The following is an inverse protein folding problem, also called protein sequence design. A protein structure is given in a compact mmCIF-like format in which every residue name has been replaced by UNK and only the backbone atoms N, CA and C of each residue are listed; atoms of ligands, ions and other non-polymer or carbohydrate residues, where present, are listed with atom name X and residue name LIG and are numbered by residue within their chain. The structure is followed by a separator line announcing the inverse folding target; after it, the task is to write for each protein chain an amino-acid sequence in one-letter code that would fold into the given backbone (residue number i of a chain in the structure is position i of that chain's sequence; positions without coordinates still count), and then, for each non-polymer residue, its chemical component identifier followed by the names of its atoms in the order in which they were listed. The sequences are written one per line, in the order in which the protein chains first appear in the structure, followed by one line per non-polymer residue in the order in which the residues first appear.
data_IF_706149483572
#
_entry.id   IF_706149483572
#
_cell.length_a   1.000
_cell.length_b   1.000
_cell.length_c   1.000
_cell.angle_alpha   90.00
_cell.angle_beta   90.00
_cell.angle_gamma   90.00
#
_symmetry.space_group_name_H-M   'P 1'
#
loop_
_entity.id
_entity.type
_entity.pdbx_description
1 polymer ?
#
# COMPACT_ATOMS: atom_id res chain seq x y z
N UNK A 1 13.66 -14.60 25.53
CA UNK A 1 12.22 -14.63 26.11
C UNK A 1 12.56 -12.95 26.90
N UNK A 2 11.10 -12.10 26.22
CA UNK A 2 10.85 -10.79 26.88
C UNK A 2 9.92 -11.22 27.91
N UNK A 3 9.66 -11.11 29.26
CA UNK A 3 8.35 -11.61 29.79
C UNK A 3 7.09 -10.66 29.50
N UNK A 4 6.05 -11.54 29.47
CA UNK A 4 4.88 -10.82 28.88
C UNK A 4 4.54 -9.86 29.67
N UNK A 5 5.00 -9.82 31.16
CA UNK A 5 5.01 -8.00 31.91
C UNK A 5 5.68 -7.18 31.37
N UNK A 6 6.57 -7.22 30.82
CA UNK A 6 7.21 -5.90 30.04
C UNK A 6 6.55 -5.16 28.92
N UNK A 7 5.56 -6.11 28.11
CA UNK A 7 4.91 -5.40 26.92
C UNK A 7 3.33 -4.39 27.39
N UNK A 8 3.40 -3.85 29.07
CA UNK A 8 2.34 -2.98 29.47
C UNK A 8 2.77 -1.56 29.36
N UNK A 9 3.93 -1.19 29.41
CA UNK A 9 4.21 -0.76 30.01
C UNK A 9 5.17 0.14 28.46
N UNK A 10 5.17 -0.22 27.03
CA UNK A 10 6.04 0.33 25.56
C UNK A 10 4.76 0.98 25.11
N UNK A 11 5.38 2.17 25.29
CA UNK A 11 4.64 3.35 24.65
C UNK A 11 5.15 3.29 23.15
N UNK A 12 6.01 3.10 22.81
CA UNK A 12 6.86 3.40 22.10
C UNK A 12 8.22 2.26 21.19
N UNK A 13 7.51 2.25 20.10
CA UNK A 13 8.73 1.29 19.44
C UNK A 13 8.60 1.43 17.84
N UNK A 14 10.46 1.97 17.57
CA UNK A 14 10.73 2.45 16.13
C UNK A 14 11.92 1.54 15.61
N UNK A 15 11.47 0.77 14.52
CA UNK A 15 12.32 -0.10 13.67
C UNK A 15 12.63 0.86 12.63
N UNK A 16 13.88 1.40 12.33
CA UNK A 16 14.29 1.75 11.11
C UNK A 16 15.29 0.58 10.82
N UNK A 17 15.66 0.70 9.34
CA UNK A 17 16.62 0.61 8.85
C UNK A 17 17.52 -1.33 9.05
N UNK A 18 16.32 -2.17 9.36
CA UNK A 18 16.27 -3.13 10.07
C UNK A 18 15.78 -4.49 9.15
N UNK A 19 16.57 -4.87 8.04
CA UNK A 19 16.21 -5.39 6.84
C UNK A 19 15.89 -7.01 7.45
N UNK A 20 16.28 -7.59 8.74
CA UNK A 20 15.81 -9.06 9.27
C UNK A 20 14.59 -8.66 10.04
N UNK A 21 14.13 -7.64 10.19
CA UNK A 21 12.38 -7.65 10.83
C UNK A 21 11.55 -8.39 9.86
N UNK A 22 10.89 -9.73 9.92
CA UNK A 22 9.56 -9.81 9.61
C UNK A 22 8.41 -9.40 9.70
N UNK A 23 7.58 -9.56 8.91
CA UNK A 23 5.81 -9.32 9.10
C UNK A 23 5.49 -10.03 10.70
N UNK A 24 5.99 -11.08 10.54
CA UNK A 24 5.55 -11.51 12.38
C UNK A 24 5.57 -10.62 13.50
N UNK A 25 7.13 -10.05 13.65
CA UNK A 25 7.20 -8.82 14.69
C UNK A 25 6.50 -7.60 14.38
N UNK A 26 6.07 -7.02 13.25
CA UNK A 26 5.34 -6.24 13.46
C UNK A 26 3.76 -6.37 13.69
N UNK A 27 3.11 -7.66 13.48
CA UNK A 27 2.33 -8.76 13.88
C UNK A 27 2.74 -8.49 15.82
N UNK A 28 3.52 -9.34 15.96
CA UNK A 28 3.67 -9.23 17.46
C UNK A 28 3.47 -8.50 18.50
N UNK A 29 3.82 -6.92 17.40
CA UNK A 29 3.95 -5.67 18.33
C UNK A 29 2.32 -5.03 18.94
N UNK A 30 1.79 -5.33 17.36
CA UNK A 30 0.36 -4.50 17.35
C UNK A 30 -1.02 -5.36 18.22
N UNK A 31 -0.18 -6.57 18.57
CA UNK A 31 -1.13 -7.50 19.24
C UNK A 31 -0.66 -7.89 20.76
N UNK A 32 0.53 -7.70 21.01
CA UNK A 32 0.80 -7.83 22.81
C UNK A 32 1.02 -6.45 22.92
N UNK A 33 1.22 -5.31 22.62
CA UNK A 33 1.22 -4.00 23.01
C UNK A 33 0.65 -2.90 22.95
N UNK A 34 -0.46 -3.37 24.57
CA UNK A 34 -1.58 -2.49 24.46
C UNK A 34 -1.63 -1.21 24.68
N UNK A 35 -0.20 -0.36 25.35
CA UNK A 35 -0.28 0.58 26.27
C UNK A 35 0.86 1.31 24.69
N UNK A 36 0.77 1.01 23.61
CA UNK A 36 1.72 1.63 22.53
C UNK A 36 1.02 2.91 21.74
N UNK A 37 1.20 3.72 21.84
CA UNK A 37 1.01 5.13 21.30
C UNK A 37 1.44 5.72 19.61
N UNK A 38 3.24 5.25 19.40
CA UNK A 38 4.06 5.26 18.56
C UNK A 38 4.34 4.17 17.88
N UNK A 39 4.06 3.33 16.86
CA UNK A 39 5.01 2.05 15.86
C UNK A 39 5.36 3.09 14.90
N UNK A 40 6.87 2.69 14.15
CA UNK A 40 7.17 3.43 13.34
C UNK A 40 8.12 2.27 13.24
N UNK A 41 7.69 1.82 11.82
CA UNK A 41 8.68 0.93 10.56
C UNK A 41 8.81 1.51 9.77
N UNK A 42 10.19 1.61 9.20
CA UNK A 42 10.78 2.08 8.04
C UNK A 42 12.19 0.88 7.87
N UNK A 43 12.35 0.71 6.31
CA UNK A 43 13.06 0.21 5.53
C UNK A 43 14.39 0.79 4.84
N UNK A 44 15.29 0.59 5.08
CA UNK A 44 16.01 1.28 4.07
C UNK A 44 16.39 1.55 3.12
N UNK A 45 16.35 0.39 2.33
CA UNK A 45 16.44 0.32 0.75
C UNK A 45 15.41 -0.29 0.00
N UNK A 46 14.87 -1.45 0.88
CA UNK A 46 13.89 -1.46 0.30
C UNK A 46 12.73 -1.09 1.70
N UNK A 47 11.54 -1.05 1.59
CA UNK A 47 10.58 -1.03 2.81
C UNK A 47 10.22 -2.48 3.42
N UNK A 48 10.90 -2.26 5.03
CA UNK A 48 10.22 -3.84 5.64
C UNK A 48 8.61 -3.51 5.41
N UNK A 49 8.28 -4.71 4.45
CA UNK A 49 7.04 -4.79 4.31
C UNK A 49 6.23 -5.87 5.39
N UNK A 50 5.32 -5.38 5.51
CA UNK A 50 4.25 -6.54 6.17
C UNK A 50 3.72 -7.09 5.42
N UNK A 51 3.07 -8.45 5.40
CA UNK A 51 2.23 -9.11 4.60
C UNK A 51 0.99 -8.66 4.84
N UNK A 52 0.05 -8.50 4.51
CA UNK A 52 -1.60 -8.19 4.88
C UNK A 52 -2.26 -9.06 5.82
N UNK A 53 -2.08 -10.28 5.28
CA UNK A 53 -2.44 -11.31 6.20
C UNK A 53 -2.10 -11.56 7.52
N UNK A 54 -0.77 -10.95 8.16
CA UNK A 54 -0.42 -10.70 9.53
C UNK A 54 -0.67 -9.69 10.09
N UNK A 55 -1.26 -8.80 9.46
CA UNK A 55 -1.69 -7.04 9.64
C UNK A 55 -3.34 -7.74 10.47
N UNK A 56 -3.85 -8.63 9.86
CA UNK A 56 -5.77 -8.98 10.04
C UNK A 56 -5.55 -10.12 10.40
N UNK A 57 -4.39 -10.92 10.66
CA UNK A 57 -4.73 -12.33 11.75
C UNK A 57 -5.48 -12.34 12.71
N UNK A 58 -5.21 -11.27 13.31
CA UNK A 58 -6.14 -11.16 14.90
C UNK A 58 -6.29 -9.22 14.81
N UNK A 59 -7.62 -9.36 16.09
CA UNK A 59 -7.38 -8.06 16.30
C UNK A 59 -6.47 -6.74 17.02
N UNK A 60 -6.27 -5.58 16.70
CA UNK A 60 -5.00 -4.85 17.37
C UNK A 60 -5.32 -4.42 18.91
N UNK A 61 -4.59 -5.03 19.78
CA UNK A 61 -4.58 -4.64 20.94
C UNK A 61 -4.27 -2.72 21.24
N UNK A 62 -3.75 -2.42 21.10
CA UNK A 62 -2.71 -0.92 20.66
C UNK A 62 -3.93 -0.12 20.12
N UNK A 63 -5.00 0.37 21.12
CA UNK A 63 -5.97 0.84 20.51
C UNK A 63 -5.59 2.32 20.98
N UNK A 64 -4.81 2.65 21.68
CA UNK A 64 -4.62 4.09 22.36
C UNK A 64 -3.43 4.50 21.31
N UNK A 65 -3.36 4.13 20.10
CA UNK A 65 -1.91 4.38 18.96
C UNK A 65 -2.53 5.89 18.62
N UNK A 66 -2.01 6.76 18.61
CA UNK A 66 -1.55 8.06 17.47
C UNK A 66 -0.70 8.30 16.60
N UNK A 67 0.77 7.47 16.62
CA UNK A 67 1.57 7.51 15.19
C UNK A 67 1.43 6.31 14.77
N UNK A 68 0.63 5.60 13.51
CA UNK A 68 1.25 4.98 12.71
C UNK A 68 1.98 4.79 11.64
N UNK A 69 2.86 4.67 11.32
CA UNK A 69 3.72 3.96 10.27
C UNK A 69 4.28 3.02 10.12
N UNK A 70 3.87 2.26 8.80
CA UNK A 70 3.89 1.43 8.71
C UNK A 70 4.04 0.74 7.07
N UNK A 71 4.64 -0.13 5.88
CA UNK A 71 4.81 -0.38 4.73
C UNK A 71 3.83 -2.02 4.71
N UNK A 72 2.97 -1.55 3.57
CA UNK A 72 2.15 -2.66 4.03
C UNK A 72 2.59 -3.86 2.49
N UNK A 73 2.95 -4.84 2.01
CA UNK A 73 2.96 -5.84 1.11
C UNK A 73 1.66 -6.32 0.45
N UNK A 74 0.95 -5.71 -0.29
CA UNK A 74 -0.07 -6.15 -1.34
C UNK A 74 0.26 -6.68 -2.69
N UNK A 75 -0.23 -7.70 -2.65
CA UNK A 75 -0.26 -8.78 -3.82
C UNK A 75 -1.26 -8.34 -4.76
N UNK A 76 -0.90 -7.36 -5.19
CA UNK A 76 -1.55 -6.87 -6.82
C UNK A 76 -1.45 -8.33 -7.96
N UNK A 77 -2.51 -8.59 -8.37
CA UNK A 77 -2.06 -9.32 -9.85
C UNK A 77 -2.17 -8.28 -10.59
N UNK A 78 -1.52 -8.19 -11.43
CA UNK A 78 -1.68 -6.84 -12.59
C UNK A 78 -2.21 -8.44 -13.87
N UNK A 79 -3.56 -8.48 -14.13
CA UNK A 79 -4.01 -8.95 -15.01
C UNK A 79 -3.74 -7.94 -16.24
N UNK A 80 -3.10 -8.54 -17.46
CA UNK A 80 -2.63 -7.63 -18.52
C UNK A 80 -3.49 -7.30 -19.04
N UNK A 81 -4.05 -6.03 -19.11
CA UNK A 81 -5.47 -5.29 -19.84
C UNK A 81 -4.94 -5.18 -20.89
N UNK A 82 -5.33 -6.35 -22.32
CA UNK A 82 -5.59 -5.93 -23.00
C UNK A 82 -6.64 -4.89 -24.13
N UNK A 83 -7.49 -4.46 -22.80
CA UNK A 83 -8.71 -3.78 -22.65
C UNK A 83 -8.10 -2.64 -21.75
N UNK A 84 -8.05 -1.28 -22.48
CA UNK A 84 -7.59 0.00 -21.86
C UNK A 84 -8.56 0.47 -21.08
N UNK A 85 -9.51 0.39 -20.60
CA UNK A 85 -10.20 0.23 -19.15
C UNK A 85 -10.32 -1.02 -18.22
N UNK A 86 -9.47 -2.18 -17.79
CA UNK A 86 -9.63 -2.83 -16.75
C UNK A 86 -8.85 -2.45 -15.47
N UNK A 87 -8.89 -2.01 -14.56
CA UNK A 87 -9.14 -1.27 -13.39
C UNK A 87 -8.46 -2.62 -12.84
N UNK A 88 -7.40 -2.33 -11.93
CA UNK A 88 -6.56 -3.07 -11.53
C UNK A 88 -7.40 -4.07 -10.65
N UNK A 89 -7.22 -5.46 -11.27
CA UNK A 89 -8.15 -6.56 -10.29
C UNK A 89 -7.82 -6.75 -9.09
N UNK A 90 -8.09 -6.30 -7.78
CA UNK A 90 -7.83 -6.55 -6.43
C UNK A 90 -8.50 -8.20 -6.63
N UNK A 91 -7.77 -9.38 -6.14
CA UNK A 91 -8.21 -10.59 -5.80
C UNK A 91 -9.08 -10.66 -4.83
N UNK A 92 -10.49 -11.65 -4.93
CA UNK A 92 -11.38 -11.37 -3.96
C UNK A 92 -11.21 -11.85 -2.72
N UNK A 93 -10.20 -12.34 -1.88
CA UNK A 93 -9.56 -12.69 -0.81
C UNK A 93 -8.88 -11.88 -0.05
N UNK A 94 -8.39 -11.04 -0.91
CA UNK A 94 -7.49 -9.55 -0.96
C UNK A 94 -8.12 -8.24 -0.43
N UNK A 95 -9.58 -7.88 -1.24
CA UNK A 95 -10.44 -7.38 -0.66
C UNK A 95 -11.00 -7.72 0.78
N UNK A 96 -11.12 -8.97 1.26
CA UNK A 96 -11.94 -9.32 2.43
C UNK A 96 -10.57 -8.73 3.45
N UNK A 97 -9.34 -9.39 3.26
CA UNK A 97 -8.47 -8.92 4.15
C UNK A 97 -8.27 -7.46 4.28
N UNK A 98 -8.30 -6.67 2.81
CA UNK A 98 -8.42 -5.25 3.28
C UNK A 98 -9.40 -4.75 4.11
N UNK A 99 -10.40 -5.33 3.83
CA UNK A 99 -12.05 -5.38 4.40
C UNK A 99 -11.46 -4.85 6.67
N UNK A 100 -11.18 -5.98 6.88
CA UNK A 100 -10.21 -6.31 8.11
C UNK A 100 -9.29 -5.48 8.40
N UNK A 101 -8.39 -4.86 7.13
CA UNK A 101 -7.45 -3.88 8.13
C UNK A 101 -7.74 -2.70 8.21
N UNK A 102 -8.61 -2.20 7.01
CA UNK A 102 -9.31 -0.70 7.09
C UNK A 102 -10.54 -0.98 8.95
N UNK A 103 -11.13 -1.93 8.60
CA UNK A 103 -11.55 -1.69 10.30
C UNK A 103 -11.28 -1.87 11.36
N UNK A 104 -10.00 -2.13 11.48
CA UNK A 104 -8.75 -2.22 12.47
C UNK A 104 -8.49 -0.92 12.42
N UNK A 105 -8.12 -0.77 11.28
CA UNK A 105 -7.42 0.83 11.48
C UNK A 105 -8.39 1.98 12.20
N UNK A 106 -9.74 2.13 11.14
CA UNK A 106 -10.32 2.63 11.74
C UNK A 106 -11.35 2.97 13.10
N UNK A 107 -10.99 1.74 14.50
CA UNK A 107 -10.83 1.50 15.43
C UNK A 107 -9.79 2.56 16.22
N UNK A 108 -9.14 2.64 15.70
CA UNK A 108 -8.06 3.65 16.21
C UNK A 108 -8.51 5.06 15.97
N UNK A 109 -9.01 5.41 17.31
CA UNK A 109 -9.62 6.89 17.30
C UNK A 109 -8.81 8.20 17.83
N UNK A 110 -7.60 7.53 18.38
CA UNK A 110 -6.56 8.44 19.10
C UNK A 110 -5.38 8.84 17.90
N UNK A 111 -5.20 8.51 16.53
CA UNK A 111 -4.88 8.51 15.32
C UNK A 111 -4.49 9.96 15.51
N UNK A 112 -3.43 10.53 15.20
CA UNK A 112 -3.08 11.64 14.56
C UNK A 112 -2.28 11.68 13.75
N UNK A 113 -0.99 10.43 13.30
CA UNK A 113 -0.62 10.43 12.00
C UNK A 113 -0.78 9.41 11.61
N UNK A 114 -0.80 9.12 10.15
CA UNK A 114 -0.94 7.67 9.83
C UNK A 114 -0.53 7.80 8.43
N UNK A 115 0.76 7.25 8.84
CA UNK A 115 1.79 7.13 7.57
C UNK A 115 1.30 5.74 6.56
N UNK A 116 0.87 5.19 5.94
CA UNK A 116 0.73 3.97 5.32
C UNK A 116 1.43 3.62 3.66
N UNK A 117 2.55 3.12 3.70
CA UNK A 117 3.28 2.56 2.83
C UNK A 117 3.01 1.59 1.83
N UNK A 118 2.75 1.25 0.69
CA UNK A 118 3.00 -0.05 -0.27
C UNK A 118 3.90 -0.44 -0.32
N UNK A 119 4.39 -1.77 -0.62
CA UNK A 119 5.17 -2.37 -1.27
C UNK A 119 4.82 -3.12 -2.45
N UNK A 120 4.50 -3.54 -3.60
CA UNK A 120 4.33 -3.95 -4.63
C UNK A 120 6.07 -4.89 -5.20
N UNK A 121 5.61 -6.42 -5.02
CA UNK A 121 6.93 -7.76 -5.65
C UNK A 121 6.33 -6.99 -7.40
N UNK A 122 5.58 -6.57 -8.23
CA UNK A 122 5.32 -6.32 -9.53
C UNK A 122 6.51 -5.23 -9.89
N UNK A 123 6.20 -4.14 -8.80
CA UNK A 123 7.09 -2.99 -8.72
C UNK A 123 8.79 -3.30 -8.76
N UNK A 124 9.48 -4.64 -7.71
CA UNK A 124 10.69 -4.85 -7.64
C UNK A 124 11.64 -5.10 -8.83
N UNK A 125 11.03 -5.35 -10.28
CA UNK A 125 11.27 -5.58 -11.23
C UNK A 125 11.81 -4.25 -12.29
N UNK A 126 11.39 -3.09 -11.95
CA UNK A 126 11.88 -2.24 -12.42
C UNK A 126 13.15 -1.45 -11.87
N UNK A 127 13.43 -1.75 -10.29
CA UNK A 127 14.44 -1.28 -9.72
C UNK A 127 15.46 -2.14 -10.27
N UNK A 128 15.52 -3.61 -9.97
CA UNK A 128 16.61 -4.93 -10.65
C UNK A 128 17.08 -4.58 -11.86
N UNK A 129 16.56 -3.60 -12.87
CA UNK A 129 16.65 -3.81 -14.20
C UNK A 129 17.82 -2.68 -14.80
N UNK A 130 18.43 -1.81 -13.98
CA UNK A 130 19.51 -0.75 -13.83
C UNK A 130 20.35 -1.28 -14.67
N UNK A 131 20.70 -3.11 -14.99
CA UNK A 131 21.76 -3.64 -15.47
C UNK A 131 21.34 -3.96 -16.70
N UNK A 132 21.23 -3.02 -18.00
CA UNK A 132 20.62 -3.74 -19.27
C UNK A 132 21.41 -5.26 -19.60
N UNK A 133 20.38 -6.43 -19.68
CA UNK A 133 21.12 -7.07 -20.91
C UNK A 133 21.39 -6.59 -21.88
N UNK A 134 22.96 -6.70 -22.23
CA UNK A 134 23.57 -6.33 -23.45
C UNK A 134 22.67 -7.72 -24.06
N UNK A 135 22.29 -6.99 -25.37
CA UNK A 135 21.75 -8.14 -26.38
C UNK A 135 23.14 -8.82 -26.62
N UNK A 136 23.46 -10.01 -26.11
CA UNK A 136 24.36 -10.98 -26.65
C UNK A 136 23.73 -11.53 -28.07
N UNK A 137 23.65 -10.77 -28.89
CA UNK A 137 23.51 -11.62 -30.53
C UNK A 137 24.61 -12.56 -30.51
N UNK A 138 23.99 -13.52 -30.55
CA UNK A 138 24.50 -14.83 -30.81
C UNK A 138 24.38 -15.98 -29.78
N UNK A 139 23.77 -16.70 -29.39
CA UNK A 139 23.84 -17.77 -28.55
C UNK A 139 22.59 -19.11 -29.50
N UNK A 140 23.33 -20.17 -29.74
CA UNK A 140 22.57 -20.89 -30.53
C UNK A 140 21.51 -22.08 -29.86
N UNK A 141 20.79 -22.45 -29.83
CA UNK A 141 19.70 -23.33 -29.28
C UNK A 141 19.84 -24.39 -28.68
N UNK A 142 20.15 -24.41 -27.10
CA UNK A 142 20.22 -25.90 -26.28
C UNK A 142 18.65 -26.65 -26.37
N UNK A 143 19.68 -27.92 -26.75
CA UNK A 143 18.77 -29.56 -26.61
C UNK A 143 18.50 -29.86 -25.48
N UNK A 144 17.40 -30.64 -25.32
CA UNK A 144 16.45 -30.66 -23.87
C UNK A 144 17.39 -31.86 -23.24
N UNK A 145 17.38 -31.02 -21.95
CA UNK A 145 17.74 -32.20 -20.85
C UNK A 145 16.87 -32.97 -20.05
N UNK A 146 17.33 -34.23 -20.07
CA UNK A 146 16.32 -35.35 -19.16
C UNK A 146 16.14 -35.24 -17.89
N UNK A 147 14.45 -35.11 -17.95
CA UNK A 147 14.46 -34.96 -16.37
C UNK A 147 14.65 -36.44 -15.22
N UNK A 148 15.02 -36.45 -14.18
CA UNK A 148 14.96 -37.56 -13.28
C UNK A 148 14.79 -37.25 -11.92
N UNK A 149 13.83 -37.96 -11.60
CA UNK A 149 13.51 -38.65 -10.18
C UNK A 149 13.68 -37.89 -8.84
N UNK A 150 12.23 -37.13 -8.64
CA UNK A 150 11.40 -37.39 -7.33
C UNK A 150 12.20 -37.98 -5.82
N UNK A 151 12.37 -36.91 -5.03
CA UNK A 151 12.76 -37.10 -3.62
C UNK A 151 11.07 -36.92 -2.37
N UNK A 152 10.54 -37.83 -1.77
CA UNK A 152 9.44 -37.77 -0.94
C UNK A 152 10.34 -36.82 0.48
N UNK A 153 9.43 -35.38 0.74
CA UNK A 153 10.16 -35.12 2.25
C UNK A 153 8.73 -34.36 2.42
N UNK A 154 8.44 -34.57 3.58
CA UNK A 154 7.41 -34.31 5.10
C UNK A 154 6.89 -33.34 5.31
N UNK A 155 5.29 -32.76 4.48
CA UNK A 155 4.93 -32.61 4.96
C UNK A 155 4.74 -31.17 6.11
N UNK A 156 4.88 -29.96 5.75
CA UNK A 156 4.43 -28.91 6.52
C UNK A 156 3.88 -27.64 5.50
N UNK A 157 2.17 -28.24 4.79
CA UNK A 157 1.56 -27.69 3.87
C UNK A 157 1.28 -26.47 4.18
N UNK A 158 2.11 -25.36 4.49
CA UNK A 158 1.84 -24.08 4.27
C UNK A 158 1.92 -23.97 2.76
N UNK A 159 0.93 -24.35 2.24
CA UNK A 159 0.50 -24.70 0.52
C UNK A 159 0.74 -23.20 0.02
N UNK A 160 1.35 -22.30 0.17
CA UNK A 160 1.62 -21.34 -0.42
C UNK A 160 2.81 -20.96 -0.11
N UNK A 161 3.55 -21.56 -1.29
CA UNK A 161 5.11 -21.81 -1.75
C UNK A 161 5.65 -20.56 -2.63
N UNK A 162 6.14 -19.68 -2.34
CA UNK A 162 6.40 -18.03 -2.30
C UNK A 162 7.59 -18.22 -3.96
N UNK A 163 7.63 -19.77 -4.45
CA UNK A 163 8.54 -19.95 -5.43
C UNK A 163 7.90 -20.51 -6.33
N UNK A 164 6.77 -21.01 -6.68
CA UNK A 164 6.36 -21.84 -7.70
C UNK A 164 5.64 -20.89 -9.01
N UNK A 165 6.09 -19.56 -8.40
CA UNK A 165 5.14 -18.63 -9.55
C UNK A 165 5.84 -18.03 -10.54
N UNK A 166 7.59 -18.65 -10.88
CA UNK A 166 8.21 -18.29 -11.36
C UNK A 166 8.28 -18.78 -12.94
N UNK A 167 7.85 -19.57 -13.00
CA UNK A 167 7.43 -20.35 -14.37
C UNK A 167 7.14 -20.23 -15.58
N UNK A 168 6.06 -19.15 -15.49
CA UNK A 168 5.60 -18.67 -16.84
C UNK A 168 5.95 -17.20 -16.70
N UNK A 169 6.60 -17.00 -17.22
CA UNK A 169 7.07 -15.49 -18.23
C UNK A 169 6.72 -15.40 -19.65
N UNK A 170 5.54 -14.94 -19.90
CA UNK A 170 5.23 -14.04 -21.53
C UNK A 170 6.45 -13.00 -22.32
N UNK A 171 6.76 -13.41 -22.99
CA UNK A 171 7.60 -12.27 -23.40
C UNK A 171 6.57 -11.49 -24.48
N UNK A 172 6.52 -9.58 -23.88
CA UNK A 172 5.74 -9.12 -24.26
C UNK A 172 6.25 -7.44 -23.51
N UNK A 173 7.12 -6.74 -24.34
CA UNK A 173 7.22 -5.78 -24.59
C UNK A 173 6.36 -4.64 -24.20
N UNK A 174 5.93 -3.79 -22.87
CA UNK A 174 4.83 -3.15 -22.78
C UNK A 174 5.40 -2.03 -21.76
N UNK A 175 7.05 -1.57 -21.49
CA UNK A 175 7.98 -1.21 -20.94
C UNK A 175 7.61 0.17 -20.05
N UNK A 176 6.77 0.69 -20.76
CA UNK A 176 6.77 2.60 -20.93
C UNK A 176 5.85 3.28 -19.98
N UNK A 177 4.64 2.55 -20.17
CA UNK A 177 3.44 3.26 -19.06
C UNK A 177 3.32 2.62 -17.98
N UNK A 178 2.95 1.57 -17.37
CA UNK A 178 2.46 0.88 -15.92
C UNK A 178 3.81 0.61 -14.92
N UNK A 179 5.02 1.88 -15.34
CA UNK A 179 6.47 1.23 -14.76
C UNK A 179 6.55 2.81 -13.62
N UNK A 180 5.64 3.10 -13.08
CA UNK A 180 6.37 4.26 -12.04
C UNK A 180 5.28 3.69 -10.52
N UNK A 181 6.33 3.12 -9.74
CA UNK A 181 5.65 3.39 -8.44
C UNK A 181 4.81 4.47 -7.93
N UNK A 182 4.33 5.37 -8.43
CA UNK A 182 3.60 6.24 -8.52
C UNK A 182 2.13 5.77 -8.68
N UNK A 183 1.95 5.32 -8.78
CA UNK A 183 0.48 4.45 -9.33
C UNK A 183 0.08 3.52 -8.24
N UNK A 184 0.37 3.87 -6.56
CA UNK A 184 -0.05 2.44 -6.26
C UNK A 184 -0.58 3.56 -5.05
N UNK A 185 -1.85 3.02 -4.59
CA UNK A 185 -2.83 3.76 -4.12
C UNK A 185 -3.64 2.42 -3.15
N UNK A 186 -4.01 2.87 -1.56
CA UNK A 186 -4.78 1.42 -0.97
C UNK A 186 -5.86 1.07 -1.92
N UNK A 187 -6.11 0.29 -1.94
CA UNK A 187 -7.44 -0.27 -2.37
C UNK A 187 -8.72 0.29 -1.62
N UNK A 188 -9.24 0.80 -2.39
CA UNK A 188 -10.97 1.58 -1.95
C UNK A 188 -10.59 2.74 -0.42
N UNK A 189 -9.24 3.05 -0.31
CA UNK A 189 -9.19 3.72 1.60
C UNK A 189 -9.66 4.94 1.20
N UNK A 190 -9.49 5.74 -0.05
CA UNK A 190 -10.66 6.94 0.16
C UNK A 190 -11.42 7.00 -0.56
N UNK A 191 -12.35 5.51 -0.71
CA UNK A 191 -13.50 5.73 -1.74
C UNK A 191 -15.08 5.41 -0.48
N UNK A 192 -16.45 6.13 -0.59
CA UNK A 192 -17.23 5.90 -0.21
C UNK A 192 -17.78 4.81 -1.03
N UNK A 193 -17.39 4.31 -2.00
CA UNK A 193 -18.51 2.82 -2.80
C UNK A 193 -19.23 3.53 -3.38
N UNK A 194 -19.70 2.61 -4.45
CA UNK A 194 -20.85 2.75 -4.78
C UNK A 194 -22.06 1.74 -4.11
N UNK A 195 -23.31 2.02 -3.50
CA UNK A 195 -24.08 1.52 -3.31
C UNK A 195 -25.30 0.35 -3.97
N UNK A 196 -25.36 0.89 -5.50
CA UNK A 196 -26.57 0.41 -6.08
C UNK A 196 -26.23 0.36 -7.47
N UNK A 197 -25.13 0.51 -8.16
CA UNK A 197 -25.09 0.45 -9.46
C UNK A 197 -24.76 -1.05 -9.79
N UNK A 198 -25.98 -1.79 -10.07
CA UNK A 198 -25.52 -2.68 -10.90
C UNK A 198 -24.56 -3.76 -10.95
N UNK A 199 -24.25 -4.74 -10.37
CA UNK A 199 -23.57 -6.14 -10.43
C UNK A 199 -22.29 -5.66 -10.05
N UNK A 200 -21.93 -4.74 -10.25
CA UNK A 200 -20.25 -4.44 -9.47
C UNK A 200 -20.08 -2.68 -8.75
N UNK A 201 -21.03 -3.66 -7.85
CA UNK A 201 -20.31 -2.18 -6.94
C UNK A 201 -19.04 -2.64 -6.34
N UNK A 202 -18.05 -1.32 -6.31
CA UNK A 202 -17.11 -1.20 -6.21
C UNK A 202 -17.05 -1.26 -4.14
N UNK A 203 -15.76 -1.12 -3.96
CA UNK A 203 -15.97 -1.46 -2.01
C UNK A 203 -15.71 -0.24 -1.71
N UNK A 204 -16.22 0.24 -0.99
CA UNK A 204 -15.50 1.69 -0.54
C UNK A 204 -15.43 2.11 0.68
N UNK A 205 -14.03 1.89 1.72
CA UNK A 205 -13.68 2.06 2.99
C UNK A 205 -13.87 3.39 3.79
N UNK A 206 -13.76 4.31 2.83
CA UNK A 206 -13.61 5.81 3.68
C UNK A 206 -14.75 5.77 4.85
N UNK A 207 -15.73 5.10 5.00
CA UNK A 207 -16.55 5.44 5.61
C UNK A 207 -16.29 4.68 7.73
N UNK A 208 -15.68 3.59 7.13
CA UNK A 208 -14.77 3.19 8.34
C UNK A 208 -13.58 3.62 9.23
N UNK A 209 -13.34 4.71 8.61
CA UNK A 209 -12.48 5.22 8.99
C UNK A 209 -12.77 6.79 9.72
N UNK A 210 -13.95 6.89 9.78
CA UNK A 210 -15.21 7.93 10.41
C UNK A 210 -14.83 8.11 11.86
N UNK A 211 -14.16 7.34 12.15
CA UNK A 211 -13.41 7.29 14.18
C UNK A 211 -12.18 8.11 14.10
N UNK A 212 -11.51 8.49 12.80
CA UNK A 212 -9.97 8.76 13.12
C UNK A 212 -10.25 10.76 13.10
N UNK A 213 -10.98 11.10 14.21
CA UNK A 213 -11.76 12.56 14.27
C UNK A 213 -10.31 13.25 14.67
N UNK A 214 -9.43 12.45 15.22
CA UNK A 214 -7.69 13.35 15.77
C UNK A 214 -6.61 12.91 14.49
N UNK A 215 -7.45 12.70 13.53
CA UNK A 215 -6.37 12.95 12.49
C UNK A 215 -5.82 14.12 12.22
N UNK A 216 -4.54 14.19 12.18
CA UNK A 216 -3.96 15.76 11.87
C UNK A 216 -2.67 15.13 10.48
N UNK A 217 -2.59 14.01 10.47
CA UNK A 217 -1.61 13.85 8.89
C UNK A 217 -1.87 12.70 8.31
N UNK A 218 -2.20 12.48 6.82
CA UNK A 218 -2.53 11.23 6.31
C UNK A 218 -1.85 11.42 5.33
N UNK A 219 -0.47 10.28 5.17
CA UNK A 219 0.81 10.43 4.42
C UNK A 219 0.86 8.65 3.80
N UNK A 220 1.46 8.92 2.61
CA UNK A 220 2.25 7.84 2.37
C UNK A 220 1.88 7.55 0.79
N UNK A 221 0.91 6.35 0.60
CA UNK A 221 0.41 5.40 -0.79
C UNK A 221 -0.98 5.68 -0.60
N UNK A 222 -1.56 7.43 -0.11
CA UNK A 222 -2.90 8.05 -0.53
C UNK A 222 -2.88 8.47 -1.18
N UNK A 223 -2.70 8.32 -2.96
CA UNK A 223 -2.67 9.35 -3.99
C UNK A 223 -3.98 9.66 -4.30
N UNK A 224 -5.13 10.59 -4.72
CA UNK A 224 -5.87 10.61 -5.33
C UNK A 224 -5.74 10.59 -6.96
N UNK A 225 -4.86 10.91 -7.16
CA UNK A 225 -4.48 10.67 -9.00
C UNK A 225 -3.91 9.27 -9.49
N UNK A 226 -4.09 7.97 -8.77
CA UNK A 226 -3.73 6.98 -9.50
C UNK A 226 -5.18 6.74 -10.16
N UNK A 227 -4.96 5.58 -11.23
CA UNK A 227 -5.89 5.16 -12.05
C UNK A 227 -6.90 4.59 -11.02
N UNK A 228 -7.07 4.10 -10.01
CA UNK A 228 -8.04 4.03 -9.20
C UNK A 228 -8.11 4.72 -8.81
N UNK A 229 -8.01 5.70 -7.92
CA UNK A 229 -8.95 7.05 -7.34
C UNK A 229 -9.54 7.68 -8.30
N UNK A 230 -9.02 8.02 -9.25
CA UNK A 230 -9.19 9.08 -10.32
C UNK A 230 -10.94 8.72 -10.56
N UNK A 231 -11.05 7.65 -10.73
CA UNK A 231 -12.54 7.11 -10.72
C UNK A 231 -13.51 7.18 -9.16
N UNK A 232 -12.87 6.96 -8.34
CA UNK A 232 -13.48 6.78 -7.41
C UNK A 232 -13.41 8.16 -6.20
N UNK A 233 -12.75 8.79 -6.35
CA UNK A 233 -12.99 9.87 -5.20
C UNK A 233 -12.80 11.31 -6.27
N UNK A 234 -14.10 11.44 -5.40
CA UNK A 234 -14.71 13.47 -6.29
C UNK A 234 -14.90 13.95 -4.96
N UNK A 235 -16.38 14.52 -5.33
CA UNK A 235 -15.89 15.42 -4.95
C UNK A 235 -16.83 15.33 -3.21
N UNK A 236 -17.66 14.00 -3.24
CA UNK A 236 -17.97 13.35 -2.22
C UNK A 236 -17.24 12.96 -1.22
N UNK A 237 -16.15 12.13 -1.69
CA UNK A 237 -15.13 11.98 -0.59
C UNK A 237 -14.46 13.25 -0.09
N UNK A 238 -14.53 14.24 -0.94
CA UNK A 238 -13.73 15.35 -0.06
C UNK A 238 -14.49 16.03 0.90
N UNK A 239 -15.97 15.76 0.65
CA UNK A 239 -16.86 16.31 1.30
C UNK A 239 -17.18 15.74 3.17
N UNK A 240 -17.07 14.36 2.17
CA UNK A 240 -17.35 13.55 3.37
C UNK A 240 -15.80 13.63 4.43
N UNK A 241 -14.60 13.99 4.17
CA UNK A 241 -13.17 13.78 4.66
C UNK A 241 -13.04 15.53 5.23
N UNK A 242 -13.92 16.57 5.10
CA UNK A 242 -14.34 17.95 5.37
C UNK A 242 -14.99 17.34 6.98
N UNK A 243 -16.03 16.58 6.72
CA UNK A 243 -17.12 16.40 7.91
C UNK A 243 -16.26 15.60 8.89
N UNK A 244 -15.78 14.22 8.60
CA UNK A 244 -15.45 13.32 9.53
C UNK A 244 -13.90 13.61 10.27
N UNK A 245 -12.94 14.47 9.38
CA UNK A 245 -11.65 14.93 9.75
C UNK A 245 -11.26 16.19 9.87
N UNK A 246 -12.44 16.64 11.02
CA UNK A 246 -12.13 18.14 11.05
C UNK A 246 -10.79 18.23 11.97
N UNK A 247 -9.74 17.51 12.51
CA UNK A 247 -8.39 18.34 12.89
C UNK A 247 -7.52 17.87 11.60
N UNK A 248 -7.94 17.37 10.18
CA UNK A 248 -6.68 17.24 9.43
C UNK A 248 -6.05 18.41 8.94
N UNK A 249 -4.70 18.71 8.75
CA UNK A 249 -3.90 19.18 8.85
C UNK A 249 -2.83 19.10 7.39
N UNK A 250 -2.23 17.93 7.13
CA UNK A 250 -1.42 17.26 6.26
C UNK A 250 -2.33 15.97 5.30
N UNK A 251 -2.09 16.11 4.37
CA UNK A 251 -2.49 15.16 3.30
C UNK A 251 -2.13 15.25 2.02
N UNK A 252 -0.75 13.78 1.41
CA UNK A 252 -0.56 13.42 0.70
C UNK A 252 -1.28 13.07 -1.01
N UNK A 253 -2.13 13.80 -0.93
CA UNK A 253 -2.88 13.17 -2.66
C UNK A 253 -2.41 13.31 -3.91
N UNK A 254 -1.02 14.08 -3.49
CA UNK A 254 -0.46 13.79 -5.66
C UNK A 254 0.93 12.86 -5.45
N UNK A 255 0.40 12.91 -6.23
CA UNK A 255 1.84 11.63 -6.74
C UNK A 255 3.32 12.60 -6.70
N UNK A 256 4.46 11.27 -6.56
CA UNK A 256 6.02 11.95 -6.25
C UNK A 256 5.96 12.13 -7.39
N UNK A 257 6.58 13.72 -7.52
CA UNK A 257 7.47 14.11 -9.14
C UNK A 257 8.63 13.64 -8.73
N UNK A 258 9.33 12.09 -9.36
CA UNK A 258 10.36 11.74 -9.74
C UNK A 258 10.60 11.60 -11.11
N UNK A 259 10.85 12.31 -11.71
CA UNK A 259 11.65 11.24 -13.00
C UNK A 259 12.60 10.51 -12.95
N UNK A 260 12.70 9.63 -13.61
CA UNK A 260 13.60 8.94 -13.67
C UNK A 260 15.37 9.28 -13.77
N UNK A 261 14.93 10.56 -13.37
CA UNK A 261 16.91 11.13 -14.32
C UNK A 261 16.72 12.27 -13.06
N UNK A 262 15.73 12.19 -11.53
CA UNK A 262 15.88 13.09 -10.34
C UNK A 262 15.93 14.58 -10.85
N UNK A 263 15.32 15.01 -11.70
CA UNK A 263 15.52 16.09 -12.28
C UNK A 263 13.90 16.56 -11.41
N UNK A 264 13.46 17.58 -11.04
CA UNK A 264 12.50 17.84 -10.67
C UNK A 264 11.80 18.61 -11.24
N UNK A 265 10.80 17.68 -11.67
CA UNK A 265 9.72 18.42 -13.01
C UNK A 265 9.10 19.27 -12.04
N UNK A 266 8.53 20.53 -13.15
CA UNK A 266 8.33 21.12 -12.72
C UNK A 266 6.72 21.15 -12.58
N UNK A 267 6.43 21.80 -11.47
CA UNK A 267 4.51 20.72 -10.80
C UNK A 267 3.55 20.60 -12.03
N UNK A 268 3.18 19.58 -11.84
CA UNK A 268 2.13 18.93 -12.96
C UNK A 268 1.59 20.45 -13.25
N UNK A 269 1.06 20.71 -14.40
CA UNK A 269 0.31 22.00 -15.10
C UNK A 269 -0.59 22.36 -13.90
N UNK A 270 -0.55 23.21 -13.36
CA UNK A 270 -1.59 23.51 -12.23
C UNK A 270 -3.31 23.62 -12.95
N UNK A 271 -3.31 23.50 -14.25
CA UNK A 271 -4.56 22.42 -15.23
C UNK A 271 -4.66 20.93 -14.71
N UNK A 272 -4.03 20.06 -13.94
CA UNK A 272 -4.19 18.69 -13.73
C UNK A 272 -4.47 18.20 -12.54
N UNK A 273 -4.78 19.38 -11.48
CA UNK A 273 -5.17 19.70 -10.20
C UNK A 273 -6.77 19.09 -10.49
N UNK A 274 -7.41 17.98 -9.69
CA UNK A 274 -8.69 17.59 -9.85
C UNK A 274 -9.56 18.43 -9.24
N UNK A 275 -10.84 18.72 -10.23
CA UNK A 275 -11.29 20.07 -9.31
C UNK A 275 -12.08 19.99 -7.76
N UNK A 276 -11.93 18.64 -7.15
CA UNK A 276 -12.49 18.77 -5.64
C UNK A 276 -11.56 18.65 -5.20
N UNK A 277 -10.16 18.72 -5.90
CA UNK A 277 -8.88 18.74 -4.49
C UNK A 277 -8.94 20.16 -4.86
N UNK A 278 -9.17 21.26 -5.48
CA UNK A 278 -9.18 22.16 -5.81
C UNK A 278 -10.32 22.82 -4.85
N UNK A 279 -11.19 22.69 -4.79
CA UNK A 279 -12.58 22.99 -3.53
C UNK A 279 -12.31 22.46 -2.14
N UNK A 280 -11.48 21.18 -1.66
CA UNK A 280 -11.23 21.02 -1.20
C UNK A 280 -10.08 21.99 0.42
N UNK A 281 -9.46 22.75 -1.43
CA UNK A 281 -8.45 23.41 -0.47
C UNK A 281 -9.16 24.86 -0.29
N UNK A 282 -9.65 25.20 -1.14
CA UNK A 282 -10.65 26.54 -0.72
C UNK A 282 -11.32 26.61 0.50
N UNK A 283 -12.29 25.37 0.92
CA UNK A 283 -12.70 24.77 2.07
C UNK A 283 -11.75 24.70 3.03
N UNK A 284 -10.68 24.75 2.59
CA UNK A 284 -9.48 24.26 4.08
C UNK A 284 -8.47 24.55 3.72
N UNK A 285 -8.09 26.52 3.82
CA UNK A 285 -6.75 26.66 2.91
C UNK A 285 -5.46 26.36 4.33
N UNK A 286 -5.83 25.89 5.15
CA UNK A 286 -5.23 25.37 6.00
C UNK A 286 -4.87 24.21 6.32
N UNK A 287 -5.23 23.56 5.35
CA UNK A 287 -4.65 21.60 4.91
C UNK A 287 -3.68 22.13 4.29
N UNK A 288 -2.52 21.84 4.46
CA UNK A 288 -1.31 21.42 3.25
C UNK A 288 -1.39 20.17 2.27
N UNK A 289 -1.45 20.68 1.59
CA UNK A 289 -1.56 19.29 0.19
C UNK A 289 -0.13 18.99 -0.42
N UNK A 290 0.80 17.66 0.40
CA UNK A 290 2.26 17.73 -0.20
C UNK A 290 2.27 16.60 -1.34
N UNK A 291 3.42 16.85 -1.84
CA UNK A 291 3.72 15.23 -2.86
C UNK A 291 4.64 14.69 -1.77
N UNK A 292 4.84 12.97 -1.68
CA UNK A 292 5.20 12.45 -0.67
C UNK A 292 6.63 12.49 -1.14
N UNK A 293 7.50 12.27 -0.56
CA UNK A 293 9.03 12.90 -0.31
C UNK A 293 9.43 11.61 -0.54
N UNK A 294 10.66 11.75 -1.62
CA UNK A 294 11.25 11.14 -2.66
C UNK A 294 12.29 9.76 -2.66
#
# INVERSE_FOLDING_TARGET
MVSANQHRSITEIRIVNAPHVSGSVAQAILWNCAALQHLIIRGCHSPVATRLKHLVEREWVCRGLTTLEITVELRQVITSAVCMCSMPAVHDPTWIMLQKFYRQLGALSEIKVLNLGIKSKEMQWLETTNGWPRLAVGRKPCTPLRQGTSMKGDDDDDDWSADDYDTYAPTISFKTLCANNADASFPGLLSLGNGDSGGRARPGFLTWLGGLKHLRELRGHVQATTTETIWTVGQKEMEWMLEHWPALKVIELLPALKDRHAQPRDLLPVNMSLPHILWFQEQRPDIEIHQPPC
#
